data_IF_248291731058
#
_entry.id   IF_248291731058
#
_cell.length_a   1.000
_cell.length_b   1.000
_cell.length_c   1.000
_cell.angle_alpha   90.00
_cell.angle_beta   90.00
_cell.angle_gamma   90.00
#
_symmetry.space_group_name_H-M   'P 1'
#
loop_
_entity.id
_entity.type
_entity.pdbx_description
1 polymer ?
#
# COMPACT_ATOMS: atom_id res chain seq x y z
N UNK A 1 -11.04 -14.37 -8.81
CA UNK A 1 -10.31 -13.32 -9.58
C UNK A 1 -9.47 -13.29 -10.37
N UNK A 2 -9.59 -12.67 -11.80
CA UNK A 2 -8.30 -12.18 -12.40
C UNK A 2 -7.25 -11.60 -11.62
N UNK A 3 -6.00 -12.45 -11.75
CA UNK A 3 -4.80 -12.05 -11.34
C UNK A 3 -4.30 -10.77 -11.65
N UNK A 4 -4.18 -9.76 -10.55
CA UNK A 4 -3.92 -8.33 -10.95
C UNK A 4 -2.30 -8.38 -10.79
N UNK A 5 -2.14 -8.13 -11.98
CA UNK A 5 -0.45 -8.64 -12.62
C UNK A 5 0.45 -8.04 -11.56
N UNK A 6 0.12 -6.77 -11.29
CA UNK A 6 0.83 -5.99 -10.43
C UNK A 6 0.61 -5.73 -9.20
N UNK A 7 -0.21 -6.70 -8.11
CA UNK A 7 -0.43 -6.15 -7.04
C UNK A 7 0.65 -6.43 -6.23
N UNK A 8 1.47 -7.49 -6.50
CA UNK A 8 2.51 -7.69 -5.63
C UNK A 8 3.54 -6.37 -5.63
N UNK A 9 3.89 -5.81 -6.43
CA UNK A 9 4.87 -4.49 -7.25
C UNK A 9 4.08 -3.35 -5.96
N UNK A 10 2.81 -2.93 -6.36
CA UNK A 10 1.43 -2.01 -5.44
C UNK A 10 1.90 -2.16 -4.10
N UNK A 11 1.93 -3.78 -3.51
CA UNK A 11 1.78 -3.60 -2.00
C UNK A 11 3.51 -3.43 -1.61
N UNK A 12 4.76 -3.58 -2.29
CA UNK A 12 5.73 -3.48 -1.67
C UNK A 12 6.06 -2.36 -1.47
N UNK A 13 5.44 -0.96 -2.59
CA UNK A 13 5.53 0.06 -2.56
C UNK A 13 4.88 0.81 -1.89
N UNK A 14 3.51 0.51 -1.52
CA UNK A 14 2.54 0.74 -0.24
C UNK A 14 3.04 1.00 1.22
N UNK A 15 4.09 -0.77 0.69
CA UNK A 15 4.53 -1.02 2.58
C UNK A 15 5.73 -0.29 3.09
N UNK A 16 6.69 0.35 1.65
CA UNK A 16 7.51 1.04 1.96
C UNK A 16 7.58 2.51 2.31
N UNK A 17 6.36 3.03 1.67
CA UNK A 17 5.58 4.79 1.62
C UNK A 17 5.04 4.48 3.42
N UNK A 18 4.29 4.16 3.49
CA UNK A 18 3.13 3.50 4.75
C UNK A 18 4.76 3.83 5.99
N UNK A 19 5.93 2.90 5.87
CA UNK A 19 6.82 2.50 6.63
C UNK A 19 7.72 3.73 6.88
N UNK A 20 7.66 4.79 5.87
CA UNK A 20 8.53 6.29 5.63
C UNK A 20 8.69 7.00 6.93
N UNK A 21 9.65 7.20 7.53
CA UNK A 21 9.43 7.73 8.92
C UNK A 21 9.39 9.76 8.62
N UNK A 22 9.82 9.75 7.13
CA UNK A 22 9.81 11.05 7.06
C UNK A 22 8.63 11.54 6.45
N UNK A 23 7.93 10.67 5.79
CA UNK A 23 6.19 10.73 5.73
C UNK A 23 5.73 10.12 6.15
N UNK A 24 4.86 9.72 7.79
CA UNK A 24 4.14 8.88 7.96
C UNK A 24 2.84 8.37 7.38
N UNK A 25 2.71 9.62 7.24
CA UNK A 25 1.00 9.64 6.86
C UNK A 25 0.59 9.93 4.85
N UNK A 26 1.45 9.44 4.55
CA UNK A 26 0.87 9.60 2.79
C UNK A 26 -0.60 9.52 3.00
N UNK A 27 -0.79 10.77 2.01
CA UNK A 27 -2.20 10.24 1.08
C UNK A 27 -2.34 9.14 0.49
N UNK A 28 -3.85 8.63 0.12
CA UNK A 28 -4.25 8.01 -1.42
C UNK A 28 -3.46 8.48 -2.23
N UNK A 29 -3.14 9.92 -2.57
CA UNK A 29 -2.56 10.57 -3.86
C UNK A 29 -1.19 10.02 -4.16
N UNK A 30 -0.53 10.43 -2.69
CA UNK A 30 0.77 10.19 -3.05
C UNK A 30 1.08 8.63 -3.20
N UNK A 31 0.39 7.52 -2.75
CA UNK A 31 0.35 5.80 -2.93
C UNK A 31 -0.30 5.83 -3.94
N UNK A 32 -0.80 6.50 -4.96
CA UNK A 32 -1.37 6.38 -6.42
C UNK A 32 0.17 6.85 -7.50
N UNK A 33 0.12 7.85 -7.56
CA UNK A 33 1.52 8.73 -7.65
C UNK A 33 2.27 7.36 -7.76
N UNK A 34 3.18 7.23 -6.15
CA UNK A 34 4.63 6.29 -6.44
C UNK A 34 4.41 4.72 -6.94
N UNK A 35 3.48 4.79 -6.68
CA UNK A 35 2.74 3.00 -7.72
C UNK A 35 2.60 3.32 -9.14
N UNK A 36 2.31 4.28 -10.05
CA UNK A 36 2.08 4.44 -11.22
C UNK A 36 3.56 5.06 -11.66
N UNK A 37 4.72 5.85 -10.81
CA UNK A 37 5.87 5.97 -11.04
C UNK A 37 6.52 5.36 -11.23
N UNK A 38 6.61 4.58 -10.10
CA UNK A 38 7.75 2.95 -10.53
C UNK A 38 7.01 1.76 -11.24
N UNK A 39 6.24 2.19 -11.08
CA UNK A 39 5.49 0.71 -12.36
C UNK A 39 5.33 1.74 -13.68
N UNK A 40 6.04 2.74 -14.04
CA UNK A 40 6.13 3.64 -15.45
C UNK A 40 6.95 2.64 -16.30
N UNK A 41 6.65 2.34 -17.44
CA UNK A 41 7.53 1.61 -17.99
C UNK A 41 7.15 -0.07 -18.35
N UNK A 42 6.85 -0.60 -17.56
CA UNK A 42 6.73 -1.71 -16.82
C UNK A 42 5.33 -2.44 -17.53
N UNK A 43 4.33 -1.43 -18.09
CA UNK A 43 3.06 -2.23 -18.63
C UNK A 43 2.00 -1.85 -17.33
N UNK A 44 2.27 -1.38 -16.40
CA UNK A 44 1.04 -1.20 -15.58
C UNK A 44 0.08 -0.17 -16.68
N UNK A 45 -1.22 0.09 -16.15
CA UNK A 45 -1.96 1.36 -17.11
C UNK A 45 -2.17 2.26 -15.63
N UNK A 46 -2.88 3.67 -16.26
CA UNK A 46 -3.39 4.37 -14.76
C UNK A 46 -3.62 3.74 -13.62
N UNK A 47 -3.55 4.18 -12.77
CA UNK A 47 -4.10 3.38 -11.30
C UNK A 47 -4.58 3.68 -10.45
N UNK A 48 -6.15 3.75 -10.59
CA UNK A 48 -7.26 4.38 -9.71
C UNK A 48 -7.31 4.60 -8.23
N UNK A 49 -7.91 4.97 -7.94
CA UNK A 49 -8.18 5.13 -6.55
C UNK A 49 -8.86 3.71 -5.86
N UNK A 50 -9.73 3.33 -6.44
CA UNK A 50 -10.40 1.77 -6.19
C UNK A 50 -9.29 0.76 -5.99
N UNK A 51 -8.23 0.63 -6.76
CA UNK A 51 -7.08 0.25 -7.25
C UNK A 51 -6.23 0.29 -5.74
N UNK A 52 -5.86 1.26 -5.54
CA UNK A 52 -5.30 1.61 -4.41
C UNK A 52 -6.04 1.66 -2.76
N UNK A 53 -7.25 1.62 -2.45
CA UNK A 53 -8.36 0.83 -1.29
C UNK A 53 -8.37 -0.47 -1.59
N UNK A 54 -8.63 -1.36 -2.69
CA UNK A 54 -8.85 -2.55 -2.69
C UNK A 54 -7.23 -3.21 -2.19
N UNK A 55 -6.24 -2.61 -2.57
CA UNK A 55 -5.13 -3.01 -1.51
C UNK A 55 -4.85 -2.90 -0.84
N UNK A 56 -4.59 -1.94 -0.51
CA UNK A 56 -4.97 -1.30 1.49
C UNK A 56 -5.96 -2.50 2.30
N UNK A 57 -6.92 -2.25 1.29
CA UNK A 57 -8.00 -3.48 2.44
C UNK A 57 -7.40 -5.36 2.41
N UNK A 58 -6.58 -5.32 1.25
CA UNK A 58 -6.05 -6.58 0.98
C UNK A 58 -4.60 -6.78 1.63
N UNK A 59 -4.34 -6.09 1.94
CA UNK A 59 -3.22 -5.63 2.80
C UNK A 59 -3.29 -5.91 4.47
N UNK A 60 -4.18 -5.56 4.88
CA UNK A 60 -5.05 -5.68 5.90
C UNK A 60 -5.34 -6.55 6.20
N UNK A 61 -6.42 -7.31 5.72
CA UNK A 61 -7.47 -8.48 5.83
C UNK A 61 -7.46 -9.31 5.60
N UNK A 62 -6.23 -9.40 3.85
CA UNK A 62 -5.97 -10.97 3.59
C UNK A 62 -4.46 -11.47 4.10
N UNK A 63 -4.94 -11.81 5.48
CA UNK A 63 -3.65 -12.75 6.69
C UNK A 63 -2.73 -13.82 5.42
N UNK A 64 -2.67 -14.16 4.55
CA UNK A 64 -2.41 -14.86 3.48
C UNK A 64 -1.34 -14.22 2.81
N UNK A 65 -1.39 -12.62 2.94
CA UNK A 65 -0.17 -11.86 2.07
C UNK A 65 0.76 -11.23 3.10
N UNK A 66 0.48 -11.95 4.04
CA UNK A 66 1.67 -11.82 5.46
C UNK A 66 2.23 -10.18 5.85
N UNK A 67 1.24 -9.09 5.23
CA UNK A 67 1.66 -7.84 5.46
C UNK A 67 1.16 -7.45 7.11
N UNK A 68 0.27 -8.01 7.51
CA UNK A 68 -0.53 -7.99 8.77
C UNK A 68 -0.48 -6.69 9.51
N UNK A 69 -0.87 -5.30 8.32
CA UNK A 69 -0.33 -4.44 8.52
C UNK A 69 -1.35 -3.55 9.23
N UNK A 70 -1.14 -3.07 10.41
CA UNK A 70 -2.24 -1.74 11.14
C UNK A 70 -2.73 -0.22 10.39
N UNK A 71 -2.65 -0.74 8.92
CA UNK A 71 -3.55 0.69 8.13
C UNK A 71 -4.75 1.02 8.55
N UNK A 72 -4.97 2.65 8.96
CA UNK A 72 -6.45 3.03 8.84
C UNK A 72 -6.31 4.59 8.43
N UNK A 73 -7.48 4.67 7.80
CA UNK A 73 -7.77 5.83 6.49
C UNK A 73 -8.30 6.37 7.21
N UNK A 74 -8.34 8.09 7.91
CA UNK A 74 -8.85 9.05 7.95
C UNK A 74 -9.65 9.27 6.72
N UNK A 75 -10.90 9.65 6.63
CA UNK A 75 -11.58 10.55 5.68
C UNK A 75 -11.73 11.60 5.86
N UNK A 76 -10.85 12.68 7.66
CA UNK A 76 -11.33 13.92 7.90
C UNK A 76 -10.16 14.28 7.08
N UNK A 77 -8.76 13.71 6.94
CA UNK A 77 -7.49 14.26 6.94
C UNK A 77 -6.95 13.76 5.57
N UNK A 78 -7.67 13.16 5.01
CA UNK A 78 -7.69 12.12 3.52
C UNK A 78 -6.25 11.47 3.72
N UNK A 79 -5.61 11.04 5.38
CA UNK A 79 -4.38 10.45 4.64
C UNK A 79 -4.67 9.07 5.61
N UNK A 80 -3.50 8.89 5.50
CA UNK A 80 -3.30 6.99 5.79
C UNK A 80 -2.73 7.15 7.20
N UNK A 81 -3.20 6.12 8.44
CA UNK A 81 -2.29 6.46 9.58
C UNK A 81 -1.98 5.12 10.18
N UNK A 82 -0.86 4.76 10.20
CA UNK A 82 -0.43 3.39 10.57
C UNK A 82 -0.18 3.91 12.52
N UNK A 83 -1.38 4.39 13.02
CA UNK A 83 -0.83 3.85 14.70
C UNK A 83 -1.05 2.24 14.80
N UNK A 84 -0.26 2.45 15.13
CA UNK A 84 0.98 0.60 15.94
C UNK A 84 1.43 0.38 15.23
N UNK A 85 3.41 1.24 15.59
CA UNK A 85 4.54 0.12 15.40
C UNK A 85 4.27 -0.93 16.23
N UNK A 86 3.55 -1.96 15.49
CA UNK A 86 3.88 -3.54 15.85
C UNK A 86 4.28 -3.75 14.98
N UNK A 87 5.53 -4.48 14.82
CA UNK A 87 7.13 -5.20 14.75
C UNK A 87 5.95 -6.59 14.22
N UNK A 88 6.31 -6.29 12.41
CA UNK A 88 6.87 -7.84 11.92
C UNK A 88 7.79 -7.14 10.78
N UNK A 89 8.26 -7.35 11.28
CA UNK A 89 10.18 -8.07 10.73
C UNK A 89 9.70 -9.28 10.27
N UNK A 90 9.00 -9.58 9.59
CA UNK A 90 9.10 -10.63 8.95
C UNK A 90 10.40 -10.41 7.96
N UNK A 91 11.70 -11.56 8.40
CA UNK A 91 12.46 -11.90 7.86
C UNK A 91 12.06 -12.77 6.92
N UNK A 92 12.38 -12.27 5.76
CA UNK A 92 12.48 -13.11 4.64
C UNK A 92 13.61 -14.48 4.66
N UNK A 93 13.00 -15.61 4.79
CA UNK A 93 13.72 -16.55 5.09
C UNK A 93 13.51 -17.50 4.26
#
# INVERSE_FOLDING_TARGET
MPSNKYALFRYRIIDKLISNKYKPYPSKEDLRNACEDELYGIGSERIFDSTIEKDLWAMRNESLLGYNAPIKYSKLEKVISTKTQIIVSVKYH
#
